data_IF_981554808224
#
_entry.id   IF_981554808224
#
_cell.length_a   1.000
_cell.length_b   1.000
_cell.length_c   1.000
_cell.angle_alpha   90.00
_cell.angle_beta   90.00
_cell.angle_gamma   90.00
#
_symmetry.space_group_name_H-M   'P 1'
#
loop_
_entity.id
_entity.type
_entity.pdbx_description
1 polymer ?
#
# COMPACT_ATOMS: atom_id res chain seq x y z
N UNK A 1 25.69 41.48 27.00
CA UNK A 1 26.33 40.04 26.56
C UNK A 1 25.02 39.50 26.72
N UNK A 2 24.28 39.32 25.60
CA UNK A 2 22.85 38.66 25.29
C UNK A 2 23.63 37.21 24.93
N UNK A 3 22.74 36.25 25.34
CA UNK A 3 23.01 35.03 24.73
C UNK A 3 21.83 34.23 23.69
N UNK A 4 22.53 34.01 22.32
CA UNK A 4 21.47 33.40 21.74
C UNK A 4 21.56 32.63 21.85
N UNK A 5 19.94 31.82 22.16
CA UNK A 5 19.38 30.40 21.91
C UNK A 5 19.08 30.54 20.73
N UNK A 6 19.90 29.47 19.88
CA UNK A 6 19.30 28.45 18.73
C UNK A 6 18.36 27.42 19.26
N UNK A 7 16.84 27.93 18.99
CA UNK A 7 15.93 27.00 19.09
C UNK A 7 15.95 25.80 17.72
N UNK A 8 16.61 24.62 17.63
CA UNK A 8 16.63 23.55 16.85
C UNK A 8 15.05 22.87 16.42
N UNK A 9 14.40 23.62 15.59
CA UNK A 9 13.18 23.03 15.05
C UNK A 9 13.53 22.54 13.65
N UNK A 10 13.78 21.09 13.65
CA UNK A 10 13.81 20.24 12.14
C UNK A 10 12.33 20.54 12.02
N UNK A 11 11.83 20.55 10.40
CA UNK A 11 11.46 19.66 9.61
C UNK A 11 11.09 21.03 8.52
N UNK A 12 11.42 20.47 7.13
CA UNK A 12 10.50 19.06 6.35
C UNK A 12 11.66 19.34 5.22
N UNK A 13 12.48 18.35 4.49
CA UNK A 13 12.33 17.85 3.13
C UNK A 13 12.85 16.40 3.18
N UNK A 14 12.56 15.65 3.74
CA UNK A 14 13.07 14.15 3.52
C UNK A 14 11.46 13.59 2.33
N UNK A 15 12.35 13.94 0.61
CA UNK A 15 11.85 13.56 -0.23
C UNK A 15 12.79 11.70 -0.49
N UNK A 16 11.75 11.29 0.23
CA UNK A 16 12.32 9.26 0.65
C UNK A 16 11.83 8.95 -0.74
N UNK A 17 12.91 9.09 -1.68
CA UNK A 17 12.62 8.57 -3.05
C UNK A 17 12.41 7.32 -2.75
N UNK A 18 11.61 6.47 -2.77
CA UNK A 18 11.03 5.09 -3.67
C UNK A 18 12.43 4.36 -3.63
N UNK A 19 12.79 3.90 -2.46
CA UNK A 19 13.62 2.42 -2.42
C UNK A 19 13.18 1.48 -1.86
N UNK A 20 12.21 1.24 -0.82
CA UNK A 20 11.66 0.34 0.02
C UNK A 20 11.87 -0.93 -0.73
N UNK A 21 12.88 -1.44 -0.71
CA UNK A 21 12.79 -2.97 -1.21
C UNK A 21 11.94 -4.09 -0.35
N UNK A 22 10.58 -3.84 -0.49
CA UNK A 22 9.90 -4.92 0.65
C UNK A 22 9.51 -5.92 -0.55
N UNK A 23 10.00 -6.99 -0.52
CA UNK A 23 10.28 -8.43 -1.01
C UNK A 23 9.19 -9.08 -1.53
N UNK A 24 7.41 -8.17 -1.73
CA UNK A 24 6.76 -9.02 -1.98
C UNK A 24 5.51 -7.79 -3.05
N UNK A 25 4.32 -8.62 -3.61
CA UNK A 25 3.45 -7.54 -4.44
C UNK A 25 2.83 -6.40 -3.68
N UNK A 26 2.78 -6.17 -2.28
CA UNK A 26 2.72 -5.08 -1.54
C UNK A 26 3.07 -3.63 -1.22
N UNK A 27 3.09 -2.96 -2.94
CA UNK A 27 3.27 -1.52 -2.62
C UNK A 27 2.04 -0.73 -2.62
N UNK A 28 2.81 0.44 -2.13
CA UNK A 28 1.73 1.69 -1.73
C UNK A 28 1.34 1.94 -2.81
N UNK A 29 1.25 2.18 -4.02
CA UNK A 29 0.83 2.23 -5.08
C UNK A 29 -0.24 1.38 -5.51
N UNK A 30 -0.41 -0.15 -5.43
CA UNK A 30 -1.22 -0.74 -5.29
C UNK A 30 -2.73 -0.50 -4.08
N UNK A 31 -2.14 -0.46 -3.39
CA UNK A 31 -2.57 0.11 -2.20
C UNK A 31 -3.87 1.09 -2.42
N UNK A 32 -3.55 1.75 -2.19
CA UNK A 32 -3.92 3.46 -3.20
C UNK A 32 -4.71 3.71 -4.26
N UNK A 33 -4.29 2.78 -5.40
CA UNK A 33 -5.03 2.43 -6.10
C UNK A 33 -6.31 1.31 -5.71
N UNK A 34 -5.86 0.66 -5.33
CA UNK A 34 -7.61 -0.37 -4.80
C UNK A 34 -8.26 0.56 -3.90
N UNK A 35 -7.50 1.58 -3.17
CA UNK A 35 -8.49 2.07 -2.17
C UNK A 35 -9.15 3.52 -3.09
N UNK A 36 -8.89 3.83 -4.26
CA UNK A 36 -9.51 4.83 -4.57
C UNK A 36 -10.43 4.12 -5.40
N UNK A 37 -10.30 2.85 -5.73
CA UNK A 37 -11.57 2.29 -6.86
C UNK A 37 -12.78 1.92 -5.64
N UNK A 38 -12.23 1.29 -4.54
CA UNK A 38 -13.71 1.71 -3.76
C UNK A 38 -14.28 2.88 -2.77
N UNK A 39 -14.16 4.18 -4.05
CA UNK A 39 -14.27 4.87 -3.20
C UNK A 39 -14.16 5.75 -1.59
N UNK A 40 -13.09 4.93 -1.27
CA UNK A 40 -12.40 5.00 -0.10
C UNK A 40 -13.01 4.89 0.86
N UNK A 41 -14.06 3.88 0.58
CA UNK A 41 -15.09 2.85 1.73
C UNK A 41 -14.43 1.97 2.79
N UNK A 42 -13.10 1.25 2.15
CA UNK A 42 -12.42 0.58 3.01
C UNK A 42 -11.46 1.02 3.12
N UNK A 43 -10.65 0.67 4.91
CA UNK A 43 -9.49 1.07 5.34
C UNK A 43 -8.36 0.70 4.82
N UNK A 44 -6.99 1.38 4.42
CA UNK A 44 -5.87 0.70 4.02
C UNK A 44 -5.20 -0.57 4.94
N UNK A 45 -6.02 -0.71 5.97
CA UNK A 45 -5.05 -2.00 6.65
C UNK A 45 -6.10 -2.93 5.94
N UNK A 46 -7.29 -2.94 6.32
CA UNK A 46 -7.95 -3.89 5.74
C UNK A 46 -7.47 -4.10 4.05
N UNK A 47 -7.48 -3.40 3.06
CA UNK A 47 -6.57 -3.82 1.92
C UNK A 47 -5.46 -4.50 1.92
N UNK A 48 -4.66 -4.00 2.97
CA UNK A 48 -3.60 -4.34 2.83
C UNK A 48 -3.30 -6.15 3.24
N UNK A 49 -5.00 -6.15 4.45
CA UNK A 49 -4.49 -7.59 4.75
C UNK A 49 -5.23 -8.44 3.51
N UNK A 50 -6.19 -7.95 3.01
CA UNK A 50 -6.16 -8.48 1.40
C UNK A 50 -5.52 -8.87 0.52
N UNK A 51 -4.30 -8.07 0.12
CA UNK A 51 -3.40 -8.30 -0.96
C UNK A 51 -2.42 -9.04 -0.15
N UNK A 52 -1.95 -9.07 1.06
CA UNK A 52 -0.76 -10.36 1.71
C UNK A 52 -2.02 -11.61 1.59
N UNK A 53 -3.57 -12.05 1.93
CA UNK A 53 -3.66 -13.01 1.72
C UNK A 53 -4.01 -13.88 0.12
N UNK A 54 -4.20 -12.45 -0.90
CA UNK A 54 -4.09 -12.76 -1.88
C UNK A 54 -2.91 -13.41 -2.68
N UNK A 55 -2.05 -12.56 -2.02
CA UNK A 55 -0.31 -12.59 -2.63
C UNK A 55 0.32 -14.23 -2.01
N UNK A 56 -0.36 -15.00 -1.04
CA UNK A 56 -0.14 -16.19 -0.40
C UNK A 56 -0.52 -17.41 -1.65
N UNK A 57 -1.28 -16.58 -2.06
CA UNK A 57 -2.14 -18.19 -3.67
C UNK A 57 -1.25 -17.93 -4.68
N UNK A 58 -0.28 -16.72 -4.64
CA UNK A 58 1.29 -16.50 -5.79
C UNK A 58 2.22 -16.87 -5.65
N UNK A 59 2.52 -17.41 -4.28
CA UNK A 59 3.85 -17.57 -3.84
C UNK A 59 4.89 -18.94 -4.48
N UNK A 60 4.20 -19.30 -5.13
CA UNK A 60 4.63 -20.61 -6.08
C UNK A 60 4.63 -20.48 -8.00
N UNK A 61 4.00 -19.18 -8.28
CA UNK A 61 3.59 -19.15 -9.46
C UNK A 61 5.43 -18.51 -10.03
N UNK A 62 4.98 -19.27 -11.16
CA UNK A 62 6.51 -19.38 -12.28
C UNK A 62 6.22 -17.76 -12.56
N UNK A 63 5.52 -17.13 -13.02
CA UNK A 63 5.51 -16.13 -13.77
C UNK A 63 4.97 -14.91 -13.15
N UNK A 64 5.45 -14.34 -12.58
CA UNK A 64 5.69 -12.69 -11.93
C UNK A 64 4.76 -11.86 -12.46
N UNK A 65 5.15 -11.58 -13.42
CA UNK A 65 4.87 -10.05 -14.25
C UNK A 65 3.86 -10.32 -14.13
N UNK A 66 2.77 -10.40 -13.97
CA UNK A 66 1.19 -10.69 -14.31
C UNK A 66 0.36 -10.75 -12.44
N UNK A 67 1.27 -11.32 -11.81
CA UNK A 67 0.78 -11.14 -10.41
C UNK A 67 -0.13 -9.73 -9.63
N UNK A 68 0.70 -8.89 -9.75
CA UNK A 68 0.03 -7.69 -9.56
C UNK A 68 -1.28 -7.15 -9.74
N UNK A 69 -1.78 -7.84 -10.81
CA UNK A 69 -3.14 -7.38 -12.01
C UNK A 69 -3.99 -8.28 -10.85
N UNK A 70 -3.64 -9.64 -11.05
CA UNK A 70 -4.88 -10.58 -10.51
C UNK A 70 -4.60 -10.14 -9.22
N UNK A 71 -3.61 -10.09 -8.36
CA UNK A 71 -3.96 -9.47 -6.88
C UNK A 71 -5.06 -8.61 -6.78
N UNK A 72 -4.93 -7.52 -7.62
CA UNK A 72 -6.07 -6.32 -7.49
C UNK A 72 -7.01 -6.73 -7.78
N UNK A 73 -7.66 -7.62 -8.80
CA UNK A 73 -8.34 -7.88 -9.20
C UNK A 73 -9.57 -8.59 -8.13
N UNK A 74 -8.48 -9.33 -7.20
CA UNK A 74 -9.18 -10.71 -6.57
C UNK A 74 -9.57 -9.61 -5.04
N UNK A 75 -8.91 -8.59 -4.82
CA UNK A 75 -8.93 -7.73 -3.79
C UNK A 75 -10.02 -6.77 -4.28
N UNK A 76 -10.35 -6.66 -5.46
CA UNK A 76 -11.42 -5.49 -5.46
C UNK A 76 -12.86 -6.72 -5.42
N UNK A 77 -13.19 -7.81 -6.03
CA UNK A 77 -13.58 -8.86 -6.03
C UNK A 77 -14.09 -9.09 -4.59
N UNK A 78 -13.36 -9.24 -3.74
CA UNK A 78 -13.46 -9.51 -2.47
C UNK A 78 -14.06 -8.31 -1.86
N UNK A 79 -13.46 -7.05 -1.61
CA UNK A 79 -13.63 -5.92 -0.95
C UNK A 79 -15.30 -5.14 -1.49
N UNK A 80 -15.25 -5.29 -2.53
CA UNK A 80 -16.60 -4.51 -3.15
C UNK A 80 -18.09 -5.54 -3.46
N UNK A 81 -17.50 -6.82 -2.94
CA UNK A 81 -18.60 -7.42 -2.88
C UNK A 81 -19.11 -7.68 -1.27
N UNK A 82 -18.36 -7.06 -0.25
CA UNK A 82 -18.38 -6.90 0.87
C UNK A 82 -19.24 -5.55 0.99
N UNK A 83 -19.19 -4.60 0.27
CA UNK A 83 -20.09 -3.17 0.46
C UNK A 83 -21.55 -3.09 -0.07
N UNK A 84 -21.47 -4.36 -0.92
CA UNK A 84 -22.76 -4.33 -1.67
C UNK A 84 -23.97 -5.46 -0.73
N UNK A 85 -23.66 -5.70 0.58
CA UNK A 85 -24.16 -6.17 1.77
C UNK A 85 -24.85 -5.55 3.27
#
# INVERSE_FOLDING_TARGET
MESITINSSTIAKTADDSAGIGNGFVDNALIESIWKALDSRVDREQITQAILEAEAGYKNARVKTFIPIFIRRDVLERLSGNIER
#
